data_IF_802235357557
#
_entry.id   IF_802235357557
#
_cell.length_a   1.000
_cell.length_b   1.000
_cell.length_c   1.000
_cell.angle_alpha   90.00
_cell.angle_beta   90.00
_cell.angle_gamma   90.00
#
_symmetry.space_group_name_H-M   'P 1'
#
loop_
_entity.id
_entity.type
_entity.pdbx_description
1 polymer ?
#
# COMPACT_ATOMS: atom_id res chain seq x y z
N UNK A 1 12.22 -3.50 3.29
CA UNK A 1 11.61 -2.27 3.78
C UNK A 1 10.99 -1.82 4.39
N UNK A 2 9.39 -2.66 4.06
CA UNK A 2 8.14 -2.59 4.52
C UNK A 2 8.41 -3.06 5.77
N UNK A 3 7.38 -4.23 6.34
CA UNK A 3 7.00 -4.16 7.57
C UNK A 3 8.57 -4.91 8.48
N UNK A 4 9.38 -5.09 7.40
CA UNK A 4 11.03 -5.50 8.23
C UNK A 4 11.56 -4.57 8.58
N UNK A 5 11.33 -2.87 8.76
CA UNK A 5 11.63 -1.64 9.15
C UNK A 5 13.09 -1.69 8.59
N UNK A 6 13.88 -1.99 7.68
CA UNK A 6 14.84 -1.77 6.76
C UNK A 6 14.74 -0.60 6.03
N UNK A 7 16.15 -0.21 5.57
CA UNK A 7 16.14 0.85 4.25
C UNK A 7 15.66 0.59 2.89
N UNK A 8 15.57 1.50 2.18
CA UNK A 8 15.06 0.78 1.09
C UNK A 8 16.11 0.30 -0.05
N UNK A 9 16.17 -0.35 -0.96
CA UNK A 9 16.62 -1.37 -1.80
C UNK A 9 17.11 -2.54 -1.56
N UNK A 10 16.26 -3.19 0.16
CA UNK A 10 16.77 -4.78 0.22
C UNK A 10 15.44 -5.36 0.36
N UNK A 11 15.17 -6.40 0.15
CA UNK A 11 14.66 -7.82 0.85
C UNK A 11 15.39 -8.85 1.01
N UNK A 12 14.77 -9.78 1.86
CA UNK A 12 15.27 -10.75 2.44
C UNK A 12 14.30 -11.65 1.70
N UNK A 13 14.81 -12.98 0.96
CA UNK A 13 14.22 -14.01 0.49
C UNK A 13 14.51 -15.74 1.10
N UNK A 14 13.81 -16.05 1.51
CA UNK A 14 14.44 -17.68 2.17
C UNK A 14 13.90 -18.57 1.47
N UNK A 15 14.62 -19.93 1.39
CA UNK A 15 14.27 -20.59 0.63
C UNK A 15 14.49 -21.71 1.36
N UNK A 16 13.29 -22.78 1.44
CA UNK A 16 13.56 -24.31 2.10
C UNK A 16 14.29 -24.95 1.54
N UNK A 17 15.68 -24.98 1.43
CA UNK A 17 16.69 -26.44 0.91
C UNK A 17 17.28 -25.47 -0.42
N UNK A 18 18.30 -26.28 -0.81
CA UNK A 18 19.19 -25.87 -2.00
C UNK A 18 18.31 -26.24 -3.65
N UNK A 19 17.82 -27.16 -3.12
CA UNK A 19 16.64 -27.43 -4.37
C UNK A 19 15.93 -26.30 -5.30
N UNK A 20 14.92 -25.57 -4.41
CA UNK A 20 14.85 -24.33 -4.31
C UNK A 20 15.45 -23.17 -4.75
N UNK A 21 16.49 -23.13 -3.65
CA UNK A 21 17.07 -21.78 -4.15
C UNK A 21 17.98 -21.77 -5.73
N UNK A 22 17.96 -22.85 -5.85
CA UNK A 22 19.04 -23.18 -7.71
C UNK A 22 18.32 -22.06 -8.77
N UNK A 23 16.76 -22.32 -8.62
CA UNK A 23 15.57 -21.92 -9.27
C UNK A 23 15.94 -20.31 -9.43
N UNK A 24 16.73 -20.06 -8.59
CA UNK A 24 16.60 -18.16 -8.26
C UNK A 24 18.02 -17.43 -9.26
N UNK A 25 18.89 -18.82 -9.44
CA UNK A 25 20.32 -18.76 -10.32
C UNK A 25 20.18 -18.32 -11.64
N UNK A 26 20.71 -17.40 -12.61
CA UNK A 26 20.94 -17.03 -13.73
C UNK A 26 22.63 -17.77 -13.95
N UNK A 27 21.93 -18.43 -15.45
CA UNK A 27 23.13 -18.85 -15.98
C UNK A 27 23.70 -18.89 -17.46
N UNK A 28 24.33 -18.22 -18.10
CA UNK A 28 24.35 -18.02 -19.77
C UNK A 28 25.54 -19.09 -19.78
N UNK A 29 25.90 -20.20 -20.71
CA UNK A 29 26.61 -20.80 -20.83
C UNK A 29 27.47 -20.82 -22.86
N UNK A 30 26.71 -19.98 -23.53
CA UNK A 30 27.06 -19.82 -24.56
C UNK A 30 26.86 -18.14 -25.04
N UNK A 31 26.97 -17.60 -24.30
CA UNK A 31 27.26 -15.64 -24.61
C UNK A 31 28.75 -15.87 -24.84
N UNK A 32 29.41 -14.84 -26.00
CA UNK A 32 30.61 -14.67 -26.55
C UNK A 32 32.01 -14.16 -25.49
N UNK A 33 30.87 -13.56 -24.79
CA UNK A 33 31.88 -12.73 -23.27
C UNK A 33 32.31 -13.45 -22.27
N UNK A 34 31.85 -15.16 -22.28
CA UNK A 34 32.31 -15.71 -21.86
C UNK A 34 31.11 -16.55 -20.91
N UNK A 35 31.35 -17.19 -19.74
CA UNK A 35 30.50 -17.73 -18.93
C UNK A 35 30.23 -16.83 -17.93
N UNK A 36 28.68 -16.60 -17.82
CA UNK A 36 27.82 -15.55 -17.07
C UNK A 36 26.85 -16.50 -15.93
N UNK A 37 27.34 -15.84 -14.42
CA UNK A 37 26.31 -16.83 -13.76
C UNK A 37 26.35 -15.38 -12.72
N UNK A 38 25.01 -15.46 -12.12
CA UNK A 38 24.66 -14.77 -10.89
C UNK A 38 23.76 -15.29 -9.92
N UNK A 39 23.89 -15.06 -8.99
CA UNK A 39 22.78 -15.35 -7.55
C UNK A 39 21.67 -14.87 -7.54
N UNK A 40 21.01 -13.70 -8.45
CA UNK A 40 20.07 -12.60 -8.71
C UNK A 40 19.75 -12.08 -9.53
N UNK A 41 18.31 -11.43 -10.27
CA UNK A 41 18.40 -10.85 -11.31
C UNK A 41 19.52 -9.94 -12.00
N UNK A 42 19.43 -8.78 -9.95
CA UNK A 42 20.33 -7.25 -10.25
C UNK A 42 21.68 -8.29 -10.01
N UNK A 43 22.86 -7.32 -10.59
CA UNK A 43 23.89 -7.45 -10.81
C UNK A 43 24.69 -7.34 -8.99
N UNK A 44 25.70 -6.03 -9.61
CA UNK A 44 26.37 -5.80 -8.46
C UNK A 44 25.45 -4.49 -7.27
N UNK A 45 25.32 -4.78 -6.22
CA UNK A 45 24.40 -4.24 -5.63
C UNK A 45 25.23 -3.35 -4.00
N UNK A 46 24.83 -2.33 -3.84
CA UNK A 46 26.19 -1.65 -2.30
C UNK A 46 25.54 -2.65 -1.09
N UNK A 47 26.57 -2.83 -0.64
CA UNK A 47 26.87 -3.66 0.78
C UNK A 47 26.58 -2.58 1.30
N UNK A 48 26.07 -1.26 1.64
CA UNK A 48 25.43 -0.86 2.91
C UNK A 48 24.03 -0.94 2.86
N UNK A 49 23.14 -1.19 2.02
CA UNK A 49 21.83 -1.73 2.45
C UNK A 49 21.52 -3.42 2.99
N UNK A 50 22.35 -3.76 2.59
CA UNK A 50 22.65 -5.51 2.94
C UNK A 50 23.37 -5.59 5.04
N UNK A 51 23.97 -4.54 5.09
CA UNK A 51 24.55 -4.14 6.59
C UNK A 51 23.14 -3.44 7.20
N UNK A 52 22.92 -2.64 6.73
CA UNK A 52 21.54 -1.68 7.37
C UNK A 52 20.51 -3.05 7.51
N UNK A 53 19.63 -3.59 6.81
CA UNK A 53 18.83 -4.42 6.95
C UNK A 53 19.49 -5.53 7.65
N UNK A 54 20.95 -5.75 7.96
CA UNK A 54 21.01 -7.28 9.00
C UNK A 54 20.97 -6.74 10.26
N UNK A 55 21.77 -5.35 10.50
CA UNK A 55 21.42 -4.50 11.76
C UNK A 55 20.19 -4.08 12.20
N UNK A 56 19.17 -3.73 11.16
CA UNK A 56 17.58 -3.61 11.77
C UNK A 56 16.91 -5.07 12.55
N UNK A 57 17.53 -6.13 11.66
CA UNK A 57 16.92 -7.59 11.89
C UNK A 57 17.54 -7.78 13.28
N UNK A 58 19.00 -7.54 13.55
CA UNK A 58 19.05 -7.98 14.86
C UNK A 58 18.72 -6.67 16.06
N UNK A 59 18.63 -6.05 15.53
CA UNK A 59 18.35 -4.93 15.98
C UNK A 59 16.87 -5.00 17.17
N UNK A 60 16.01 -5.38 16.12
CA UNK A 60 14.63 -5.63 16.28
C UNK A 60 14.59 -6.62 17.29
N UNK A 61 15.13 -7.40 16.47
CA UNK A 61 14.82 -8.84 17.24
C UNK A 61 13.66 -9.58 17.03
N UNK A 62 13.37 -10.87 17.43
CA UNK A 62 11.96 -11.89 17.34
C UNK A 62 10.78 -11.04 18.24
N UNK A 63 11.10 -10.78 19.36
CA UNK A 63 10.37 -10.07 20.02
C UNK A 63 9.83 -8.86 19.63
N UNK A 64 10.66 -8.22 19.01
CA UNK A 64 10.18 -6.36 19.05
C UNK A 64 9.23 -6.73 17.67
N UNK A 65 9.53 -7.47 16.51
CA UNK A 65 8.89 -7.43 15.22
C UNK A 65 7.21 -8.77 15.81
N UNK A 66 7.52 -9.38 16.95
CA UNK A 66 6.44 -9.72 17.38
C UNK A 66 5.38 -9.07 18.15
N UNK A 67 5.85 -8.01 18.61
CA UNK A 67 5.57 -6.72 19.75
C UNK A 67 4.68 -5.95 18.65
N UNK A 68 5.48 -5.61 17.88
CA UNK A 68 5.02 -4.64 16.65
C UNK A 68 4.10 -4.76 15.35
N UNK A 69 3.95 -6.89 15.61
CA UNK A 69 2.97 -7.09 14.76
C UNK A 69 1.78 -6.99 14.86
N UNK A 70 1.55 -7.34 16.79
CA UNK A 70 0.24 -7.83 17.51
C UNK A 70 -0.04 -6.42 17.78
N UNK A 71 0.78 -5.14 17.95
CA UNK A 71 -0.03 -3.35 17.72
C UNK A 71 -0.83 -3.45 16.75
N UNK A 72 0.44 -3.99 15.54
CA UNK A 72 -0.64 -3.54 14.30
C UNK A 72 -2.35 -4.09 13.86
N UNK A 73 -1.67 -5.19 14.30
CA UNK A 73 -3.15 -6.39 14.27
C UNK A 73 -4.19 -5.81 15.15
N UNK A 74 -3.95 -5.38 16.46
CA UNK A 74 -5.11 -5.14 17.36
C UNK A 74 -6.21 -4.04 16.97
N UNK A 75 -4.83 -2.39 16.42
CA UNK A 75 -5.28 -1.58 15.66
C UNK A 75 -6.02 -1.86 14.26
N UNK A 76 -5.68 -3.39 13.74
CA UNK A 76 -6.16 -3.33 12.19
C UNK A 76 -7.59 -3.59 12.74
N UNK A 77 -7.81 -4.42 13.19
CA UNK A 77 -9.03 -5.64 14.20
C UNK A 77 -10.06 -3.97 14.44
N UNK A 78 -9.72 -3.28 15.55
CA UNK A 78 -10.46 -1.97 15.98
C UNK A 78 -10.98 -0.77 14.79
N UNK A 79 -10.28 -1.04 13.71
CA UNK A 79 -10.21 -0.06 12.45
C UNK A 79 -11.42 -0.60 11.72
N UNK A 80 -11.48 -2.36 11.42
CA UNK A 80 -12.23 -2.91 11.08
C UNK A 80 -13.53 -3.02 11.20
N UNK A 81 -13.53 -3.33 12.72
CA UNK A 81 -14.75 -3.18 13.58
C UNK A 81 -15.31 -1.78 13.27
N UNK A 82 -14.66 -0.59 13.55
CA UNK A 82 -15.51 0.58 13.09
C UNK A 82 -15.94 0.79 11.88
N UNK A 83 -15.62 -0.22 10.69
CA UNK A 83 -16.06 0.16 9.35
C UNK A 83 -17.44 -0.57 9.20
N UNK A 84 -17.18 -1.86 9.87
CA UNK A 84 -18.34 -2.31 9.72
C UNK A 84 -19.73 -2.16 10.77
N UNK A 85 -19.71 -0.92 11.39
CA UNK A 85 -20.29 -0.35 12.01
C UNK A 85 -21.10 0.69 11.02
N UNK A 86 -20.23 1.37 9.90
CA UNK A 86 -20.56 2.42 9.11
C UNK A 86 -21.52 1.56 7.65
N UNK A 87 -22.94 2.01 7.74
CA UNK A 87 -23.62 1.23 7.10
C UNK A 87 -23.31 1.56 5.45
N UNK A 88 -22.95 2.51 4.90
CA UNK A 88 -22.44 2.82 4.08
C UNK A 88 -21.59 2.11 3.16
N UNK A 89 -20.33 1.58 4.04
CA UNK A 89 -19.20 1.44 3.98
C UNK A 89 -18.95 -0.25 3.76
N UNK A 90 -18.45 -1.31 3.26
CA UNK A 90 -18.54 -2.99 3.19
C UNK A 90 -16.56 -2.77 3.24
N UNK A 91 -16.02 -3.78 3.54
CA UNK A 91 -14.57 -4.43 3.80
C UNK A 91 -14.54 -5.65 2.56
N UNK A 92 -13.65 -5.21 1.97
CA UNK A 92 -13.31 -6.85 0.90
C UNK A 92 -12.61 -7.63 1.31
N UNK A 93 -12.97 -8.83 1.18
CA UNK A 93 -12.55 -10.11 2.00
C UNK A 93 -12.20 -10.02 3.54
N UNK A 94 -11.33 -10.89 3.97
CA UNK A 94 -11.07 -10.83 5.58
C UNK A 94 -9.21 -10.37 5.23
N UNK A 95 -9.21 -9.10 6.01
CA UNK A 95 -7.68 -8.69 5.40
C UNK A 95 -6.95 -8.95 6.88
N UNK A 96 -5.78 -8.98 7.20
CA UNK A 96 -4.74 -8.64 8.46
C UNK A 96 -4.71 -7.28 8.64
N UNK A 97 -3.96 -6.30 7.92
CA UNK A 97 -3.96 -5.02 8.11
C UNK A 97 -3.53 -4.22 6.83
N UNK A 98 -3.88 -5.46 5.82
CA UNK A 98 -4.42 -4.05 4.25
C UNK A 98 -5.69 -4.21 4.40
N UNK A 99 -6.23 -3.10 4.73
CA UNK A 99 -7.87 -2.79 4.74
C UNK A 99 -8.27 -2.20 3.67
N UNK A 100 -9.00 -3.10 2.54
CA UNK A 100 -9.87 -2.48 1.27
C UNK A 100 -11.00 -2.38 1.43
N UNK A 101 -11.48 -1.35 1.48
CA UNK A 101 -13.13 -0.86 1.96
C UNK A 101 -13.46 -0.06 0.62
N UNK A 102 -15.32 -0.83 -0.02
CA UNK A 102 -15.70 0.17 -0.95
C UNK A 102 -17.29 0.82 -0.20
N UNK A 103 -17.95 1.41 -1.00
CA UNK A 103 -19.44 1.97 -0.81
C UNK A 103 -20.01 1.51 -1.82
N UNK A 104 -21.14 0.60 -1.86
CA UNK A 104 -22.74 0.87 -2.26
C UNK A 104 -23.15 1.94 -3.05
N UNK A 105 -22.93 2.52 -1.84
CA UNK A 105 -24.22 3.86 -1.71
C UNK A 105 -23.46 5.63 -1.76
N UNK A 106 -22.18 5.44 -1.84
CA UNK A 106 -21.46 6.55 -2.12
C UNK A 106 -20.16 6.08 -3.24
N UNK A 107 -19.75 7.23 -3.84
CA UNK A 107 -18.51 7.67 -4.55
C UNK A 107 -17.62 7.77 -3.07
N UNK A 108 -16.50 6.27 -3.33
CA UNK A 108 -15.60 5.84 -2.65
C UNK A 108 -14.28 6.94 -2.66
N UNK A 109 -14.23 7.36 -3.65
CA UNK A 109 -13.47 7.73 -3.63
C UNK A 109 -13.16 9.81 -3.62
N UNK A 110 -14.48 10.13 -3.70
CA UNK A 110 -14.82 11.23 -2.55
C UNK A 110 -14.61 10.66 -0.66
N UNK A 111 -15.20 9.63 -0.60
CA UNK A 111 -14.07 9.65 0.63
C UNK A 111 -12.93 9.55 1.08
N UNK A 112 -12.07 9.41 -0.20
CA UNK A 112 -10.70 9.21 -0.14
C UNK A 112 -10.51 10.81 0.03
N UNK A 113 -11.11 11.57 -1.25
CA UNK A 113 -10.54 13.24 -0.64
C UNK A 113 -10.46 13.68 0.60
N UNK A 114 -11.90 13.23 0.94
CA UNK A 114 -12.79 13.80 2.28
C UNK A 114 -11.15 13.84 3.68
N UNK A 115 -10.74 12.56 3.18
CA UNK A 115 -10.13 12.09 4.40
C UNK A 115 -8.83 12.54 4.09
N UNK A 116 -8.11 12.58 2.70
CA UNK A 116 -7.35 13.32 2.24
C UNK A 116 -6.91 15.09 3.13
N UNK A 117 -8.18 15.98 3.02
CA UNK A 117 -8.29 17.15 3.36
C UNK A 117 -8.48 17.05 5.08
N UNK A 118 -8.44 15.68 5.72
CA UNK A 118 -7.88 15.40 7.57
C UNK A 118 -6.90 15.26 7.72
N UNK A 119 -6.08 14.94 6.18
CA UNK A 119 -4.47 15.16 6.71
C UNK A 119 -4.35 12.82 6.53
N UNK A 120 -5.25 12.12 6.53
CA UNK A 120 -4.97 10.93 5.86
C UNK A 120 -4.81 10.51 4.50
N UNK A 121 -3.93 9.40 4.05
CA UNK A 121 -2.99 8.75 2.93
C UNK A 121 -3.96 7.48 2.25
N UNK A 122 -5.09 7.49 1.77
CA UNK A 122 -5.51 6.46 1.41
C UNK A 122 -5.41 6.39 -0.17
N UNK A 123 -4.94 4.98 -0.24
CA UNK A 123 -4.78 4.65 -1.89
C UNK A 123 -5.86 3.85 -2.29
N UNK A 124 -6.14 4.70 -3.57
CA UNK A 124 -7.47 3.89 -4.32
C UNK A 124 -7.21 3.00 -5.19
N UNK A 125 -8.77 1.75 -5.42
CA UNK A 125 -8.30 0.72 -5.98
C UNK A 125 -9.23 0.85 -7.01
N UNK A 126 -9.91 0.03 -8.46
CA UNK A 126 -10.70 -0.17 -9.13
C UNK A 126 -11.07 -1.57 -9.82
N UNK A 127 -11.81 -1.68 -9.69
CA UNK A 127 -12.49 -2.56 -10.22
C UNK A 127 -12.13 -4.03 -8.94
N UNK A 128 -13.19 -4.05 -8.08
CA UNK A 128 -14.48 -2.98 -7.46
C UNK A 128 -13.97 -1.42 -7.48
N UNK A 129 -14.46 -0.78 -7.66
CA UNK A 129 -14.13 1.18 -6.71
C UNK A 129 -14.02 0.71 -5.28
N UNK A 130 -12.84 1.11 -4.94
CA UNK A 130 -12.40 0.38 -3.27
C UNK A 130 -11.20 1.54 -2.97
N UNK A 131 -11.22 2.03 -1.63
CA UNK A 131 -9.71 2.57 -1.28
C UNK A 131 -8.84 1.32 0.08
N UNK A 132 -7.58 1.80 -0.01
CA UNK A 132 -7.30 0.64 1.08
C UNK A 132 -6.21 1.54 2.02
N UNK A 133 -6.47 0.87 3.04
CA UNK A 133 -5.56 1.74 4.65
C UNK A 133 -4.35 0.75 4.63
N UNK A 134 -3.13 0.77 4.92
CA UNK A 134 -2.23 0.02 5.21
C UNK A 134 -1.90 0.38 6.78
N UNK A 135 -1.99 -0.43 7.51
CA UNK A 135 -1.97 -0.17 9.01
C UNK A 135 -0.47 -0.61 9.27
N UNK A 136 -0.06 0.80 9.98
CA UNK A 136 1.62 0.63 10.44
C UNK A 136 1.34 1.07 11.93
N UNK A 137 2.71 0.90 12.36
CA UNK A 137 3.20 1.03 13.85
C UNK A 137 2.83 2.71 14.03
N UNK A 138 2.54 3.26 13.11
CA UNK A 138 2.10 4.85 13.43
C UNK A 138 0.68 5.02 13.75
N UNK A 139 0.07 4.15 13.18
CA UNK A 139 -1.51 4.18 13.16
C UNK A 139 -1.50 3.36 15.00
N UNK A 140 -1.06 2.69 15.81
CA UNK A 140 -0.93 1.97 16.93
C UNK A 140 -0.49 3.16 18.00
N UNK A 141 -0.68 4.61 18.07
CA UNK A 141 0.10 5.66 18.16
C UNK A 141 -1.21 6.16 19.58
N UNK A 142 -1.24 6.12 20.55
CA UNK A 142 -2.41 6.91 21.63
C UNK A 142 -3.66 7.86 20.77
N UNK A 143 -4.41 7.61 20.53
CA UNK A 143 -5.44 8.51 19.82
C UNK A 143 -5.02 8.37 18.02
N UNK A 144 -4.56 7.72 17.52
CA UNK A 144 -4.43 7.66 16.27
C UNK A 144 -5.45 7.12 15.72
N UNK A 145 -5.44 5.63 16.07
CA UNK A 145 -6.82 4.39 15.31
C UNK A 145 -7.95 5.44 15.65
N UNK A 146 -8.39 6.15 16.74
CA UNK A 146 -9.19 6.54 17.13
C UNK A 146 -9.67 7.30 16.10
N UNK A 147 -8.96 8.66 16.04
CA UNK A 147 -9.67 9.41 15.27
C UNK A 147 -9.59 9.54 13.91
N UNK A 148 -8.60 8.28 13.41
CA UNK A 148 -9.29 7.55 12.19
C UNK A 148 -10.48 7.19 11.89
N UNK A 149 -11.06 6.79 12.62
CA UNK A 149 -12.66 6.18 12.80
C UNK A 149 -13.89 7.75 12.93
N UNK A 150 -12.77 8.62 13.51
CA UNK A 150 -13.89 9.52 13.70
C UNK A 150 -13.75 10.54 12.45
N UNK A 151 -12.78 10.60 11.80
CA UNK A 151 -12.44 11.62 10.45
C UNK A 151 -13.06 10.30 9.49
N UNK A 152 -13.23 9.03 9.66
CA UNK A 152 -13.95 8.67 8.50
C UNK A 152 -15.39 8.55 8.22
N UNK A 153 -15.95 8.22 9.34
CA UNK A 153 -17.50 9.01 9.69
C UNK A 153 -18.14 10.09 9.11
N UNK A 154 -17.02 11.35 10.14
CA UNK A 154 -17.33 12.71 9.27
C UNK A 154 -16.75 12.69 7.50
N UNK A 155 -16.00 12.27 7.67
CA UNK A 155 -15.86 12.24 5.58
C UNK A 155 -17.31 11.39 4.85
N UNK A 156 -17.44 10.36 5.08
CA UNK A 156 -19.03 9.79 4.70
C UNK A 156 -19.94 10.65 5.04
N UNK A 157 -20.34 11.20 6.07
CA UNK A 157 -21.56 11.92 6.63
C UNK A 157 -21.27 13.34 5.62
N UNK A 158 -20.41 13.92 5.58
CA UNK A 158 -19.98 14.81 4.32
C UNK A 158 -20.18 14.51 3.10
N UNK A 159 -19.49 13.81 2.52
CA UNK A 159 -20.17 13.00 0.99
C UNK A 159 -21.29 12.79 0.64
N UNK A 160 -22.20 12.32 2.24
CA UNK A 160 -23.33 11.75 2.14
C UNK A 160 -25.15 13.35 1.42
N UNK A 161 -23.69 13.91 2.25
CA UNK A 161 -25.15 15.74 2.13
C UNK A 161 -24.42 16.69 0.98
N UNK A 162 -23.41 16.36 0.54
CA UNK A 162 -22.66 16.90 -0.69
C UNK A 162 -22.77 16.86 -1.86
N UNK A 163 -23.38 17.58 -2.57
CA UNK A 163 -24.31 17.03 -3.49
C UNK A 163 -23.05 16.91 -4.97
N UNK A 164 -22.21 17.46 -4.80
CA UNK A 164 -21.19 17.19 -6.12
C UNK A 164 -19.39 17.44 -5.55
N UNK A 165 -18.25 16.57 -6.29
CA UNK A 165 -17.27 16.58 -5.98
C UNK A 165 -16.17 18.07 -6.93
N UNK A 166 -16.22 18.83 -5.67
CA UNK A 166 -15.38 19.98 -6.51
C UNK A 166 -13.89 19.82 -6.50
N UNK A 167 -13.30 18.62 -7.25
CA UNK A 167 -11.50 18.93 -7.60
C UNK A 167 -11.35 17.58 -6.94
N UNK A 168 -10.35 16.97 -6.51
CA UNK A 168 -9.36 16.07 -5.87
C UNK A 168 -8.79 14.80 -7.01
N UNK A 169 -8.76 13.94 -6.48
CA UNK A 169 -8.22 12.65 -7.18
C UNK A 169 -10.08 11.76 -7.64
N UNK A 170 -10.84 12.24 -6.56
CA UNK A 170 -12.23 11.44 -7.47
C UNK A 170 -12.75 10.94 -8.66
N UNK A 171 -12.55 12.06 -9.70
CA UNK A 171 -12.62 12.13 -11.45
C UNK A 171 -11.93 11.20 -11.83
N UNK A 172 -10.54 11.35 -11.66
CA UNK A 172 -9.22 10.07 -12.06
C UNK A 172 -9.80 8.84 -11.92
N UNK A 173 -10.09 8.24 -10.33
CA UNK A 173 -10.31 7.13 -10.27
C UNK A 173 -11.35 6.34 -10.99
N UNK A 174 -12.59 7.39 -10.50
CA UNK A 174 -14.04 7.40 -11.47
C UNK A 174 -14.12 6.90 -13.16
N UNK A 175 -13.32 7.86 -13.47
CA UNK A 175 -12.84 7.25 -15.03
C UNK A 175 -12.31 6.21 -15.25
N UNK A 176 -10.75 6.16 -14.20
CA UNK A 176 -9.89 5.06 -14.67
C UNK A 176 -10.95 3.81 -14.13
N UNK A 177 -12.16 3.67 -12.84
CA UNK A 177 -13.07 2.53 -13.23
C UNK A 177 -14.39 2.33 -14.05
N UNK A 178 -14.74 3.43 -15.05
CA UNK A 178 -15.82 3.48 -15.61
C UNK A 178 -15.77 3.17 -17.29
N UNK A 179 -14.19 3.84 -17.35
CA UNK A 179 -13.72 4.08 -19.14
C UNK A 179 -13.61 2.64 -19.62
N UNK A 180 -13.43 2.39 -20.50
CA UNK A 180 -13.37 0.88 -21.26
C UNK A 180 -11.78 1.32 -22.47
N UNK A 181 -11.67 2.41 -22.27
CA UNK A 181 -10.39 2.85 -23.04
C UNK A 181 -9.34 2.77 -22.31
N UNK A 182 -8.82 1.96 -21.50
CA UNK A 182 -7.15 2.12 -21.05
C UNK A 182 -6.19 2.93 -21.68
N UNK A 183 -5.91 3.03 -23.17
CA UNK A 183 -5.39 4.37 -23.38
C UNK A 183 -5.26 5.51 -23.04
N UNK A 184 -6.66 6.17 -23.26
CA UNK A 184 -6.95 7.53 -22.78
C UNK A 184 -6.75 7.69 -21.51
N UNK A 185 -7.20 7.17 -20.35
CA UNK A 185 -6.63 7.04 -18.71
C UNK A 185 -5.07 7.23 -18.71
N UNK A 186 -4.24 6.42 -19.09
CA UNK A 186 -2.61 6.49 -19.52
C UNK A 186 -2.17 7.60 -20.26
N UNK A 187 -2.73 8.40 -21.32
CA UNK A 187 -2.29 9.69 -21.58
C UNK A 187 -2.63 10.76 -20.35
N UNK A 188 -3.77 10.90 -20.06
CA UNK A 188 -4.06 11.70 -19.02
C UNK A 188 -2.97 11.55 -17.43
N UNK A 189 -2.83 10.13 -17.76
CA UNK A 189 -1.44 10.27 -16.34
C UNK A 189 -0.13 10.69 -16.91
N UNK A 190 0.19 10.62 -18.32
CA UNK A 190 1.24 10.67 -18.80
C UNK A 190 1.45 12.37 -18.84
N UNK A 191 0.61 12.89 -19.40
CA UNK A 191 0.23 14.95 -19.17
C UNK A 191 0.56 14.98 -17.84
N UNK A 192 -0.31 14.36 -17.02
CA UNK A 192 -0.01 14.33 -15.43
C UNK A 192 1.36 14.44 -14.72
N UNK A 193 2.10 13.93 -15.14
CA UNK A 193 3.32 13.49 -14.85
C UNK A 193 4.35 13.98 -15.56
N UNK A 194 3.71 14.86 -16.93
CA UNK A 194 4.70 15.87 -17.72
C UNK A 194 4.72 17.24 -16.43
N UNK A 195 3.39 17.38 -16.28
CA UNK A 195 3.10 18.59 -15.77
C UNK A 195 4.02 18.95 -14.47
N UNK A 196 3.82 17.83 -13.80
CA UNK A 196 4.46 17.55 -12.16
C UNK A 196 6.15 17.69 -12.51
N UNK A 197 6.95 17.41 -13.37
CA UNK A 197 8.01 17.47 -14.14
C UNK A 197 8.34 19.07 -14.97
N UNK A 198 7.51 19.72 -14.94
CA UNK A 198 7.65 20.91 -15.45
C UNK A 198 8.53 21.92 -14.70
N UNK A 199 9.66 22.33 -14.94
CA UNK A 199 10.46 23.19 -14.26
C UNK A 199 10.28 24.24 -14.80
#
# INVERSE_FOLDING_TARGET
>A
HKYGYAAKGTSVILYRGPELRRHQYFTITDWPGGLYFSPSFAGSRPGALSAACWAAMVRIGQAGYRDATRRILETADFIKTAIRTIPELFILGDPLWVIAFGSRALDIYRVMDAMRHRGWSLNGLHRPSCVHLCVTLRHTQPGVKERFVEDLQAAVAYVKNAPEAEGGMAPVYGMAATLPLRGVVSNILKAYMHVLYKI
#
